data_IF_500726970218
#
_entry.id   IF_500726970218
#
_cell.length_a   1.000
_cell.length_b   1.000
_cell.length_c   1.000
_cell.angle_alpha   90.00
_cell.angle_beta   90.00
_cell.angle_gamma   90.00
#
_symmetry.space_group_name_H-M   'P 1'
#
loop_
_entity.id
_entity.type
_entity.pdbx_description
1 polymer ?
#
# COMPACT_ATOMS: atom_id res chain seq x y z
N UNK A 1 -3.86 10.95 27.87
CA UNK A 1 -2.71 11.45 27.79
C UNK A 1 -1.70 10.84 27.68
N UNK A 2 -1.51 9.47 28.11
CA UNK A 2 -0.29 8.72 28.33
C UNK A 2 0.40 7.90 26.57
N UNK A 3 -1.29 7.40 26.09
CA UNK A 3 -1.51 6.98 25.05
C UNK A 3 -1.01 8.07 23.61
N UNK A 4 -1.31 9.11 23.47
CA UNK A 4 -0.97 10.28 22.21
C UNK A 4 0.98 10.45 22.45
N UNK A 5 1.25 10.13 23.58
CA UNK A 5 2.97 10.23 24.04
C UNK A 5 3.59 9.22 23.29
N UNK A 6 2.93 7.55 23.46
CA UNK A 6 3.14 6.61 23.47
C UNK A 6 3.34 6.43 21.73
N UNK A 7 2.07 6.79 21.15
CA UNK A 7 2.31 7.11 19.46
C UNK A 7 3.15 8.27 18.89
N UNK A 8 3.59 9.26 19.70
CA UNK A 8 4.20 10.08 18.71
C UNK A 8 6.04 9.57 18.82
N UNK A 9 5.92 8.47 19.73
CA UNK A 9 7.19 8.13 20.18
C UNK A 9 7.43 6.85 19.04
N UNK A 10 6.51 6.36 18.06
CA UNK A 10 6.78 5.65 16.65
C UNK A 10 7.21 6.15 15.46
N UNK A 11 8.01 5.28 14.98
CA UNK A 11 8.94 5.88 14.15
C UNK A 11 7.93 6.14 12.49
N UNK A 12 7.64 7.30 12.64
CA UNK A 12 6.45 7.80 11.42
C UNK A 12 7.21 7.07 9.98
N UNK A 13 6.20 6.91 9.16
CA UNK A 13 6.37 6.30 8.17
C UNK A 13 6.05 7.76 7.18
N UNK A 14 6.77 7.71 6.12
CA UNK A 14 6.30 8.59 5.12
C UNK A 14 5.15 8.37 4.06
N UNK A 15 4.68 8.95 3.62
CA UNK A 15 3.13 8.95 2.91
C UNK A 15 3.44 8.52 1.54
N UNK A 16 3.94 8.65 0.62
CA UNK A 16 4.62 7.70 -0.21
C UNK A 16 4.99 6.68 -0.59
N UNK A 17 5.21 5.90 1.09
CA UNK A 17 5.64 4.75 1.04
C UNK A 17 4.72 3.91 0.91
N UNK A 18 3.15 4.44 2.53
CA UNK A 18 2.40 3.71 2.58
C UNK A 18 1.38 3.78 0.89
N UNK A 19 1.60 4.92 -0.11
CA UNK A 19 0.80 4.58 -0.97
C UNK A 19 1.60 3.58 -2.11
N UNK A 20 2.94 3.59 -2.12
CA UNK A 20 3.54 2.54 -3.16
C UNK A 20 3.42 0.59 -2.04
N UNK A 21 2.82 0.87 -0.96
CA UNK A 21 2.96 -0.43 0.02
C UNK A 21 1.25 -0.78 -0.36
N UNK A 22 0.59 -0.07 -0.49
CA UNK A 22 -1.06 -0.15 -1.13
C UNK A 22 -0.89 -0.61 -2.40
N UNK A 23 -0.25 0.06 -3.24
CA UNK A 23 0.03 -0.50 -4.90
C UNK A 23 0.73 -1.56 -5.13
N UNK A 24 1.87 -2.10 -4.51
CA UNK A 24 2.44 -3.42 -4.42
C UNK A 24 0.96 -4.41 -3.71
N UNK A 25 0.62 -4.37 -3.01
CA UNK A 25 -0.36 -5.22 -2.21
C UNK A 25 -1.79 -5.40 -3.53
N UNK A 26 -1.89 -3.99 -4.11
CA UNK A 26 -3.21 -3.75 -5.18
C UNK A 26 -2.96 -4.74 -6.37
N UNK A 27 -1.47 -4.91 -6.82
CA UNK A 27 -1.35 -5.33 -7.73
C UNK A 27 -1.00 -6.85 -7.49
N UNK A 28 -0.59 -7.39 -6.27
CA UNK A 28 -0.96 -8.55 -5.80
C UNK A 28 -1.97 -9.53 -6.10
N UNK A 29 -2.96 -8.60 -5.54
CA UNK A 29 -4.68 -9.24 -5.29
C UNK A 29 -5.05 -9.26 -7.09
N UNK A 30 -5.12 -8.10 -7.66
CA UNK A 30 -5.42 -7.82 -8.77
C UNK A 30 -4.73 -8.91 -9.53
N UNK A 31 -3.75 -9.36 -10.17
CA UNK A 31 -2.80 -10.05 -10.47
C UNK A 31 -3.64 -11.40 -10.66
N UNK A 32 -3.62 -11.73 -9.37
CA UNK A 32 -4.21 -13.32 -9.05
C UNK A 32 -5.59 -13.21 -9.01
N UNK A 33 -6.63 -11.96 -8.72
CA UNK A 33 -7.90 -12.36 -9.43
C UNK A 33 -7.98 -12.32 -10.93
N UNK A 34 -7.78 -11.70 -11.82
CA UNK A 34 -7.71 -11.90 -13.15
C UNK A 34 -7.57 -13.13 -14.18
N UNK A 35 -6.10 -13.82 -12.83
CA UNK A 35 -5.81 -15.18 -13.76
C UNK A 35 -6.64 -15.76 -13.57
N UNK A 36 -7.34 -15.94 -12.11
CA UNK A 36 -8.48 -16.80 -12.08
C UNK A 36 -9.79 -16.58 -12.21
N UNK A 37 -10.10 -15.51 -12.87
CA UNK A 37 -11.31 -15.27 -13.75
C UNK A 37 -10.74 -15.44 -15.36
N UNK A 38 -11.13 -16.14 -15.99
CA UNK A 38 -10.96 -15.58 -17.50
C UNK A 38 -12.35 -15.62 -18.16
N UNK A 39 -13.34 -14.44 -17.87
CA UNK A 39 -14.16 -13.90 -18.29
C UNK A 39 -13.47 -13.39 -20.15
N UNK A 40 -13.94 -13.84 -20.90
CA UNK A 40 -14.25 -13.15 -22.20
C UNK A 40 -14.95 -11.95 -22.50
N UNK A 41 -15.66 -12.15 -21.34
CA UNK A 41 -16.69 -10.42 -21.17
C UNK A 41 -15.77 -9.03 -20.87
N UNK A 42 -16.19 -7.79 -21.59
CA UNK A 42 -15.08 -6.87 -21.27
C UNK A 42 -15.76 -6.29 -19.84
N UNK A 43 -14.95 -5.78 -18.71
CA UNK A 43 -15.60 -5.29 -17.77
C UNK A 43 -15.12 -6.58 -16.32
N UNK A 44 -15.48 -5.77 -15.21
CA UNK A 44 -15.20 -6.80 -14.20
C UNK A 44 -16.34 -7.45 -14.25
N UNK A 45 -16.17 -9.14 -13.88
CA UNK A 45 -17.63 -9.23 -13.32
C UNK A 45 -17.52 -9.54 -11.88
N UNK A 46 -18.92 -10.26 -11.60
CA UNK A 46 -19.18 -9.99 -10.12
C UNK A 46 -18.33 -11.34 -9.39
N UNK A 47 -17.96 -12.40 -10.24
CA UNK A 47 -17.35 -13.29 -9.49
C UNK A 47 -15.87 -12.78 -9.48
N UNK A 48 -15.45 -11.99 -10.49
CA UNK A 48 -14.22 -11.39 -10.32
C UNK A 48 -13.82 -10.29 -9.18
N UNK A 49 -14.98 -9.78 -9.14
CA UNK A 49 -14.67 -8.47 -7.81
C UNK A 49 -15.22 -9.54 -6.07
N UNK A 50 -16.13 -10.23 -6.30
CA UNK A 50 -15.72 -11.30 -5.04
C UNK A 50 -14.63 -12.03 -5.05
N UNK A 51 -14.12 -12.68 -5.44
CA UNK A 51 -12.97 -13.09 -5.74
C UNK A 51 -11.78 -12.05 -5.14
N UNK A 52 -11.65 -11.17 -6.02
CA UNK A 52 -11.03 -9.34 -5.57
C UNK A 52 -10.90 -9.57 -3.88
N UNK A 53 -12.36 -8.95 -3.23
CA UNK A 53 -12.78 -8.91 -2.45
C UNK A 53 -12.16 -9.65 -1.23
N UNK A 54 -12.40 -11.00 -1.51
CA UNK A 54 -12.04 -11.94 -0.75
C UNK A 54 -10.77 -12.45 -0.26
N UNK A 55 -9.41 -12.27 -1.55
CA UNK A 55 -8.40 -12.25 -1.49
C UNK A 55 -7.55 -10.96 -0.90
N UNK A 56 -8.35 -9.70 -1.37
CA UNK A 56 -7.89 -8.95 -0.50
C UNK A 56 -7.94 -8.87 1.29
N UNK A 57 -8.91 -9.36 1.56
CA UNK A 57 -9.45 -9.99 3.36
C UNK A 57 -8.46 -10.48 3.64
N UNK A 58 -8.71 -11.83 2.71
CA UNK A 58 -7.43 -12.87 2.98
C UNK A 58 -6.29 -12.20 3.34
N UNK A 59 -5.52 -11.62 2.11
CA UNK A 59 -4.57 -11.46 2.69
C UNK A 59 -3.47 -10.49 3.44
N UNK A 60 -4.92 -9.82 3.26
CA UNK A 60 -4.65 -8.36 4.47
C UNK A 60 -5.14 -8.31 5.78
N UNK A 61 -5.92 -9.62 6.09
CA UNK A 61 -6.08 -10.19 7.71
C UNK A 61 -5.29 -10.98 8.06
N UNK A 62 -5.39 -11.96 7.10
CA UNK A 62 -4.65 -13.25 7.62
C UNK A 62 -2.99 -13.35 7.58
N UNK A 63 -1.93 -12.45 6.50
CA UNK A 63 -0.98 -11.69 6.44
C UNK A 63 -0.47 -11.26 7.71
N UNK A 64 -1.56 -10.27 7.77
CA UNK A 64 -0.96 -9.33 8.85
C UNK A 64 -0.91 -9.60 9.95
N UNK A 65 -2.30 -10.30 10.96
CA UNK A 65 -2.18 -11.39 12.14
C UNK A 65 -0.85 -12.33 11.83
N UNK A 66 -0.51 -12.78 11.03
CA UNK A 66 0.42 -13.70 11.15
C UNK A 66 2.00 -13.35 10.88
N UNK A 67 2.56 -12.10 10.24
CA UNK A 67 3.49 -11.38 9.96
C UNK A 67 3.63 -10.57 10.64
N UNK A 68 2.94 -10.43 12.24
CA UNK A 68 3.14 -9.13 12.83
C UNK A 68 3.06 -8.07 12.29
N UNK A 69 1.83 -7.93 11.58
CA UNK A 69 1.50 -6.54 11.42
C UNK A 69 1.36 -5.94 9.69
N UNK A 70 2.15 -7.20 8.73
CA UNK A 70 2.56 -6.51 7.81
C UNK A 70 1.98 -7.45 6.71
N UNK A 71 1.19 -6.47 5.86
CA UNK A 71 0.92 -7.13 4.53
C UNK A 71 2.41 -7.49 3.54
N UNK A 72 1.96 -7.85 2.18
CA UNK A 72 2.66 -7.85 1.38
C UNK A 72 3.37 -6.56 1.49
N UNK A 73 3.24 -5.50 0.58
CA UNK A 73 3.38 -4.29 0.54
C UNK A 73 4.03 -3.69 1.87
N UNK A 74 3.78 -3.81 2.71
CA UNK A 74 4.08 -3.31 4.24
C UNK A 74 4.93 -3.93 4.32
N UNK A 75 5.67 -5.49 4.15
CA UNK A 75 6.84 -5.82 4.19
C UNK A 75 7.86 -5.73 3.41
N UNK A 76 7.25 -5.10 2.52
CA UNK A 76 8.85 -4.95 1.10
C UNK A 76 9.13 -3.48 1.89
N UNK A 77 8.05 -2.46 2.22
CA UNK A 77 8.79 -1.53 2.85
C UNK A 77 9.19 -1.43 4.17
N UNK A 78 9.25 -2.03 4.75
CA UNK A 78 9.47 -2.22 6.29
C UNK A 78 8.09 -1.59 7.13
N UNK A 79 7.26 -1.46 7.17
CA UNK A 79 6.20 -1.14 7.82
C UNK A 79 5.15 -2.09 8.12
N UNK A 80 4.62 -1.42 9.33
CA UNK A 80 3.86 -2.21 10.07
C UNK A 80 2.15 -1.59 10.73
N UNK A 81 1.20 -2.23 10.88
CA UNK A 81 0.21 -1.50 11.02
C UNK A 81 -0.16 -1.62 12.89
N UNK A 82 -0.51 -1.43 13.82
CA UNK A 82 -0.17 -1.36 15.32
C UNK A 82 -1.37 -0.57 15.86
N UNK A 83 -2.34 -1.10 16.80
CA UNK A 83 -3.56 -0.62 17.25
C UNK A 83 -2.54 0.44 18.34
N UNK A 84 -3.61 1.43 18.53
CA UNK A 84 -2.99 2.93 18.91
C UNK A 84 -3.36 2.55 20.36
N UNK A 85 -3.86 1.94 21.07
CA UNK A 85 -3.97 1.87 22.42
C UNK A 85 -3.01 1.08 23.27
N UNK A 86 -2.31 -0.22 22.31
CA UNK A 86 -1.20 -0.88 23.15
C UNK A 86 -0.20 -0.81 22.72
N UNK A 87 0.17 -0.28 21.56
CA UNK A 87 1.29 -0.42 20.24
C UNK A 87 1.93 -1.47 19.52
N UNK A 88 0.47 -3.04 19.28
CA UNK A 88 1.17 -3.99 18.96
C UNK A 88 -0.22 -4.60 17.71
N UNK A 89 0.07 -5.55 17.69
CA UNK A 89 -0.78 -5.98 16.07
C UNK A 89 -2.48 -5.97 16.38
N UNK A 90 -2.90 -4.72 15.78
CA UNK A 90 -4.57 -5.02 16.06
C UNK A 90 -5.99 -5.89 16.41
N UNK A 91 -6.21 -6.12 16.82
CA UNK A 91 -7.51 -7.11 17.25
C UNK A 91 -7.82 -7.27 15.48
N UNK A 92 -8.77 -8.58 15.60
CA UNK A 92 -9.40 -9.14 14.40
C UNK A 92 -10.37 -7.95 14.01
N UNK A 93 -11.14 -7.82 14.94
CA UNK A 93 -11.98 -6.88 14.43
C UNK A 93 -12.35 -5.33 14.20
N UNK A 94 -10.81 -5.10 14.74
CA UNK A 94 -10.29 -3.62 13.94
C UNK A 94 -9.45 -3.55 12.60
N UNK A 95 -9.03 -4.85 12.55
CA UNK A 95 -8.47 -5.16 11.20
C UNK A 95 -9.48 -4.96 10.24
N UNK A 96 -10.65 -5.94 10.46
CA UNK A 96 -11.72 -5.99 9.37
C UNK A 96 -12.34 -5.04 9.05
N UNK A 97 -12.46 -3.55 10.25
CA UNK A 97 -13.20 -2.53 9.91
C UNK A 97 -12.51 -1.75 9.13
N UNK A 98 -10.92 -1.94 9.17
CA UNK A 98 -10.38 -1.07 8.50
C UNK A 98 -9.71 -1.78 7.40
N UNK A 99 -9.55 -2.96 7.28
CA UNK A 99 -9.16 -4.26 5.62
C UNK A 99 -10.52 -4.25 4.68
N UNK A 100 -11.78 -4.03 5.48
CA UNK A 100 -12.96 -4.31 4.86
C UNK A 100 -13.38 -2.65 4.04
N UNK A 101 -13.33 -1.50 4.83
CA UNK A 101 -13.58 -0.24 4.42
C UNK A 101 -12.44 -0.08 3.18
N UNK A 102 -11.02 0.05 3.17
CA UNK A 102 -10.43 0.07 1.98
C UNK A 102 -10.00 -1.26 1.04
N UNK A 103 -10.57 -2.32 1.27
CA UNK A 103 -11.20 -3.25 0.40
C UNK A 103 -12.28 -2.74 -0.56
N UNK A 104 -13.08 -2.42 0.17
CA UNK A 104 -14.31 -1.59 -0.93
C UNK A 104 -14.03 -0.73 -1.78
N UNK A 105 -12.88 0.55 -0.79
CA UNK A 105 -12.33 1.50 -2.06
C UNK A 105 -11.33 1.05 -2.89
N UNK A 106 -10.78 0.16 -2.21
CA UNK A 106 -9.44 -0.31 -3.35
C UNK A 106 -10.22 -1.19 -4.68
N UNK A 107 -11.43 -1.97 -4.55
CA UNK A 107 -12.54 -2.71 -5.59
C UNK A 107 -13.00 -1.52 -6.23
N UNK A 108 -13.81 -0.70 -5.60
CA UNK A 108 -13.83 0.63 -6.59
C UNK A 108 -13.35 1.46 -7.71
N UNK A 109 -11.53 1.24 -7.39
CA UNK A 109 -10.24 1.43 -7.93
C UNK A 109 -10.41 0.07 -8.89
N UNK A 110 -10.36 -0.72 -8.66
CA UNK A 110 -10.04 -2.26 -10.02
C UNK A 110 -11.12 -1.73 -10.91
N UNK A 111 -12.52 -2.29 -10.15
CA UNK A 111 -13.66 -1.35 -11.50
C UNK A 111 -13.23 -0.07 -12.03
N UNK A 112 -13.13 0.77 -10.92
CA UNK A 112 -13.04 2.20 -12.08
C UNK A 112 -12.25 2.44 -12.91
N UNK A 113 -10.58 1.43 -12.99
CA UNK A 113 -9.48 1.54 -13.79
C UNK A 113 -10.29 0.78 -15.39
N UNK A 114 -10.96 -0.05 -15.17
CA UNK A 114 -12.19 -0.82 -16.33
C UNK A 114 -12.55 0.08 -17.03
N UNK A 115 -13.38 1.17 -16.64
CA UNK A 115 -14.09 2.17 -16.97
C UNK A 115 -13.61 3.33 -17.44
N UNK A 116 -12.28 3.70 -17.24
CA UNK A 116 -11.15 5.02 -17.73
C UNK A 116 -11.44 4.88 -19.26
N UNK A 117 -12.60 5.61 -20.23
CA UNK A 117 -12.75 5.74 -21.52
C UNK A 117 -12.57 7.05 -21.64
N UNK A 118 -12.03 7.76 -23.32
CA UNK A 118 -12.82 8.94 -23.26
C UNK A 118 -14.03 9.49 -23.45
N UNK A 119 -14.30 10.39 -22.78
CA UNK A 119 -16.04 10.75 -22.76
C UNK A 119 -16.89 10.30 -21.54
N UNK A 120 -16.26 8.93 -20.69
CA UNK A 120 -16.73 8.98 -19.58
C UNK A 120 -16.18 9.34 -17.93
N UNK A 121 -16.59 10.20 -17.18
CA UNK A 121 -16.41 10.06 -16.04
C UNK A 121 -16.64 9.13 -15.27
N UNK A 122 -17.05 8.38 -15.22
CA UNK A 122 -17.11 7.46 -14.62
C UNK A 122 -16.24 6.29 -13.80
N UNK A 123 -15.06 6.13 -14.60
CA UNK A 123 -13.90 5.34 -13.93
C UNK A 123 -13.46 6.11 -13.18
N UNK A 124 -12.94 7.60 -13.12
CA UNK A 124 -12.36 8.93 -12.25
C UNK A 124 -13.14 9.04 -11.19
N UNK A 125 -14.93 8.96 -11.57
CA UNK A 125 -15.53 9.08 -10.19
C UNK A 125 -15.39 8.18 -8.70
N UNK A 126 -14.92 6.64 -9.75
CA UNK A 126 -14.81 5.36 -8.56
C UNK A 126 -13.39 5.66 -8.19
N UNK A 127 -12.82 6.60 -8.70
CA UNK A 127 -11.46 6.50 -7.60
C UNK A 127 -11.03 7.72 -6.43
N UNK A 128 -12.82 8.21 -5.95
CA UNK A 128 -12.67 9.47 -5.62
C UNK A 128 -12.73 9.17 -4.06
N UNK A 129 -13.28 7.94 -3.45
CA UNK A 129 -13.75 7.16 -2.31
C UNK A 129 -11.66 7.34 -1.86
N UNK A 130 -10.91 6.29 -2.59
CA UNK A 130 -9.81 5.95 -2.11
C UNK A 130 -9.27 7.23 -1.97
N UNK A 131 -9.24 8.43 -2.84
CA UNK A 131 -7.96 9.68 -2.95
C UNK A 131 -8.66 10.26 -1.99
N UNK A 132 -10.16 10.73 -1.58
CA UNK A 132 -10.32 11.57 -0.13
C UNK A 132 -9.93 10.58 1.12
N UNK A 133 -9.69 9.35 1.27
CA UNK A 133 -9.35 8.80 2.44
C UNK A 133 -7.66 9.27 2.44
N UNK A 134 -6.80 8.67 1.43
CA UNK A 134 -5.84 9.21 1.61
C UNK A 134 -5.10 9.99 1.88
N UNK A 135 -6.21 11.01 1.54
CA UNK A 135 -5.64 12.37 1.41
C UNK A 135 -5.77 13.32 3.16
N UNK A 136 -6.93 12.44 4.20
CA UNK A 136 -6.70 12.74 5.23
C UNK A 136 -5.40 12.27 6.10
N UNK A 137 -4.56 11.49 5.27
CA UNK A 137 -3.15 11.34 6.11
C UNK A 137 -2.12 12.83 6.45
N UNK A 138 -2.81 13.30 5.56
CA UNK A 138 -1.90 15.11 5.71
C UNK A 138 -2.63 15.93 6.62
N UNK A 139 -3.94 15.32 7.40
CA UNK A 139 -5.06 16.41 7.96
C UNK A 139 -3.91 16.55 9.84
N UNK A 140 -3.08 15.12 9.65
CA UNK A 140 -3.14 15.11 11.27
C UNK A 140 -1.62 14.83 11.33
N UNK A 141 -0.18 16.06 11.62
CA UNK A 141 1.10 15.51 11.35
C UNK A 141 1.30 14.69 12.56
N UNK A 142 0.50 13.94 13.66
CA UNK A 142 1.16 13.51 14.69
C UNK A 142 1.28 12.01 14.20
N UNK A 143 -0.65 11.86 13.68
CA UNK A 143 -0.37 10.39 13.78
C UNK A 143 -0.43 9.68 12.47
N UNK A 144 -0.38 10.95 11.65
CA UNK A 144 -1.06 10.15 9.92
C UNK A 144 -1.81 9.44 9.59
N UNK A 145 -2.72 9.27 9.86
CA UNK A 145 -3.91 8.59 9.98
C UNK A 145 -4.82 8.85 8.51
N UNK A 146 -4.97 7.88 8.01
CA UNK A 146 -6.13 7.81 7.14
C UNK A 146 -7.61 7.69 7.85
N UNK A 147 -8.68 7.67 7.11
CA UNK A 147 -10.16 7.87 7.46
C UNK A 147 -10.52 6.04 7.82
N UNK A 148 -9.65 5.41 7.47
CA UNK A 148 -10.30 3.75 7.46
C UNK A 148 -9.02 3.05 9.08
N UNK A 149 -7.75 4.53 9.05
CA UNK A 149 -6.95 3.76 9.85
C UNK A 149 -7.93 4.95 11.22
N UNK A 150 -8.22 5.94 11.11
CA UNK A 150 -9.32 6.48 12.40
C UNK A 150 -10.39 5.58 12.83
N UNK A 151 -11.27 4.61 11.99
CA UNK A 151 -12.33 4.53 12.44
C UNK A 151 -11.83 3.02 13.01
N UNK A 152 -10.44 2.34 13.04
CA UNK A 152 -10.16 1.25 13.36
C UNK A 152 -9.66 1.48 14.66
N UNK A 153 -9.20 2.62 14.86
CA UNK A 153 -8.01 2.98 15.70
C UNK A 153 -6.62 2.98 15.67
N UNK A 154 -6.23 2.61 14.41
CA UNK A 154 -4.80 2.00 13.79
C UNK A 154 -4.01 2.98 13.49
N UNK A 155 -2.84 3.15 13.47
CA UNK A 155 -1.24 3.44 13.05
C UNK A 155 -0.60 2.31 12.22
N UNK A 156 -0.18 2.62 11.06
CA UNK A 156 1.12 2.80 10.32
C UNK A 156 2.55 3.34 11.17
N UNK A 157 3.16 2.02 11.35
CA UNK A 157 4.63 2.67 11.80
C UNK A 157 6.13 2.14 10.81
N UNK A 158 6.72 2.90 11.30
CA UNK A 158 8.15 1.56 10.19
C UNK A 158 8.84 0.72 11.36
N UNK A 159 9.42 -0.49 10.52
CA UNK A 159 9.94 -1.14 11.01
C UNK A 159 11.36 -1.23 11.45
N UNK A 160 12.31 -1.55 12.08
CA UNK A 160 13.64 -1.37 12.05
C UNK A 160 14.66 -2.27 11.24
N UNK A 161 13.68 -3.12 10.63
CA UNK A 161 14.61 -3.97 9.45
C UNK A 161 15.44 -4.05 8.96
N UNK A 162 15.62 -2.51 8.09
CA UNK A 162 17.08 -2.20 7.26
C UNK A 162 16.73 -3.22 6.04
N UNK A 163 15.77 -3.56 5.55
CA UNK A 163 15.61 -4.23 3.99
C UNK A 163 14.69 -3.90 3.05
N UNK A 164 14.51 -2.37 3.87
CA UNK A 164 13.20 -1.72 2.52
C UNK A 164 13.50 -2.07 1.46
N UNK A 165 12.60 -1.68 0.28
CA UNK A 165 12.85 -2.14 -1.07
C UNK A 165 13.14 -0.71 -1.51
N UNK A 166 12.98 -0.07 -1.15
CA UNK A 166 13.13 1.64 -1.54
C UNK A 166 14.93 1.87 -1.43
N UNK A 167 15.43 1.38 -0.46
CA UNK A 167 16.62 1.74 0.21
C UNK A 167 17.22 0.55 -1.14
N UNK A 168 17.17 -0.65 -1.19
CA UNK A 168 18.04 -1.46 -2.29
C UNK A 168 17.93 -1.08 -3.95
N UNK A 169 16.63 -0.49 -3.93
CA UNK A 169 16.46 0.63 -5.04
C UNK A 169 17.41 1.45 -5.73
N UNK A 170 17.18 1.94 -3.87
CA UNK A 170 18.06 3.17 -4.45
C UNK A 170 19.52 2.53 -4.74
N UNK A 171 20.32 1.73 -4.29
CA UNK A 171 21.48 1.91 -3.85
C UNK A 171 21.74 0.73 -5.82
N UNK A 172 21.02 0.01 -6.07
CA UNK A 172 20.89 -0.04 -7.32
C UNK A 172 21.23 0.77 -8.33
N UNK A 173 20.58 1.93 -8.02
CA UNK A 173 20.67 3.38 -9.09
C UNK A 173 21.31 4.11 -8.53
N UNK A 174 22.33 3.91 -7.49
CA UNK A 174 23.35 4.62 -7.37
C UNK A 174 24.52 3.60 -7.53
N UNK A 175 24.47 2.39 -8.08
CA UNK A 175 25.56 1.29 -8.41
C UNK A 175 25.45 1.63 -9.56
N UNK A 176 24.08 1.48 -10.69
CA UNK A 176 24.00 2.12 -11.98
C UNK A 176 24.78 3.23 -12.68
N UNK A 177 24.46 4.32 -12.18
CA UNK A 177 24.82 5.58 -11.84
C UNK A 177 26.80 5.72 -12.11
N UNK A 178 27.32 4.89 -11.30
CA UNK A 178 29.15 4.62 -10.89
C UNK A 178 29.17 3.77 -12.19
N UNK A 179 28.50 2.81 -12.37
CA UNK A 179 28.66 2.25 -13.41
C UNK A 179 28.61 3.11 -14.98
N UNK A 180 27.64 3.92 -15.39
CA UNK A 180 27.77 4.46 -16.06
C UNK A 180 29.19 5.68 -16.41
N UNK A 181 28.85 6.30 -15.17
CA UNK A 181 30.21 7.72 -15.57
C UNK A 181 32.13 6.41 -15.81
N UNK A 182 32.42 5.42 -15.21
CA UNK A 182 33.11 4.91 -15.44
C UNK A 182 33.49 4.24 -17.00
N UNK A 183 32.46 4.03 -17.56
CA UNK A 183 32.40 3.68 -18.91
C UNK A 183 32.42 5.06 -19.87
N UNK A 184 31.92 6.07 -18.89
CA UNK A 184 31.85 7.10 -19.75
C UNK A 184 33.47 7.94 -19.61
N UNK A 185 34.04 7.97 -18.73
CA UNK A 185 35.25 7.98 -18.25
C UNK A 185 36.92 7.43 -19.13
N UNK A 186 36.57 5.95 -19.16
CA UNK A 186 37.33 4.78 -19.91
C UNK A 186 37.28 5.30 -21.35
N UNK A 187 35.78 5.38 -21.58
CA UNK A 187 36.15 6.43 -23.69
C UNK A 187 36.70 7.42 -23.70
N UNK A 188 36.96 8.19 -22.62
CA UNK A 188 37.28 9.80 -23.11
C UNK A 188 38.90 9.85 -23.14
N UNK A 189 39.29 8.40 -21.70
CA UNK A 189 40.66 8.39 -22.22
C UNK A 189 41.25 7.51 -23.03
N UNK A 190 40.48 6.46 -24.06
CA UNK A 190 41.06 5.81 -25.24
C UNK A 190 40.63 6.87 -26.17
N UNK A 191 40.19 8.06 -26.07
CA UNK A 191 40.05 9.10 -27.46
C UNK A 191 41.04 9.94 -27.72
N UNK A 192 41.86 10.27 -26.55
CA UNK A 192 43.38 10.88 -26.39
C UNK A 192 44.39 9.91 -26.69
#
# INVERSE_FOLDING_TARGET
MDNDRAIARLPKVQTWRRGLALFIDYWAVSLVSSLATSSSEPGVGVDEALLFLLLWLGMRIILVTMNQGQSLGRWALDMKVVDTRFARVPELVDLFKREGLMGIEVLLVYIGLEYIRPGSGIGLFLLLPLAIDCSLVNTDPLTKQTFHDRIAGTVICATRRGYSLDLKVKRWYRLGQRWLEQITQNRSNRSD
#
